data_IF_638336082285
#
_entry.id   IF_638336082285
#
_cell.length_a   1.000
_cell.length_b   1.000
_cell.length_c   1.000
_cell.angle_alpha   90.00
_cell.angle_beta   90.00
_cell.angle_gamma   90.00
#
_symmetry.space_group_name_H-M   'P 1'
#
loop_
_entity.id
_entity.type
_entity.pdbx_description
1 polymer ?
#
# COMPACT_ATOMS: atom_id res chain seq x y z
N UNK A 1 -15.54 1.08 -11.42
CA UNK A 1 -16.35 2.32 -11.08
C UNK A 1 -17.39 2.68 -10.06
N UNK A 2 -17.26 3.56 -9.24
CA UNK A 2 -17.87 3.57 -7.90
C UNK A 2 -19.28 4.39 -8.28
N UNK A 3 -20.08 4.05 -8.24
CA UNK A 3 -21.73 4.39 -8.32
C UNK A 3 -22.38 5.29 -6.82
N UNK A 4 -21.86 5.07 -5.81
CA UNK A 4 -21.87 5.27 -4.42
C UNK A 4 -20.90 5.50 -3.60
N UNK A 5 -20.83 6.86 -3.32
CA UNK A 5 -19.74 7.30 -2.42
C UNK A 5 -19.33 6.28 -1.18
N UNK A 6 -20.92 5.83 -1.00
CA UNK A 6 -20.54 4.72 0.52
C UNK A 6 -20.46 3.71 0.67
N UNK A 7 -20.15 3.05 -0.94
CA UNK A 7 -19.12 2.17 -1.03
C UNK A 7 -17.70 2.06 -1.09
N UNK A 8 -16.89 3.29 -1.41
CA UNK A 8 -15.55 3.09 -1.29
C UNK A 8 -15.16 3.20 -0.11
N UNK A 9 -15.51 3.25 0.78
CA UNK A 9 -14.52 2.66 1.99
C UNK A 9 -14.68 1.20 2.29
N UNK A 10 -15.56 0.56 2.31
CA UNK A 10 -15.50 -1.00 1.88
C UNK A 10 -14.74 -1.38 1.24
N UNK A 11 -15.01 -0.75 -0.66
CA UNK A 11 -13.99 -1.05 -1.51
C UNK A 11 -12.46 -0.97 -1.05
N UNK A 12 -12.07 0.11 -0.54
CA UNK A 12 -10.59 0.35 0.37
C UNK A 12 -10.34 -0.77 0.97
N UNK A 13 -11.25 -1.28 1.61
CA UNK A 13 -11.09 -2.31 2.94
C UNK A 13 -10.87 -3.90 2.12
N UNK A 14 -11.26 -3.97 1.27
CA UNK A 14 -11.01 -5.17 0.41
C UNK A 14 -9.74 -5.13 -0.14
N UNK A 15 -9.50 -3.96 -0.89
CA UNK A 15 -7.32 -3.75 -1.44
C UNK A 15 -6.66 -3.89 -0.19
N UNK A 16 -7.30 -3.34 1.00
CA UNK A 16 -6.06 -3.62 1.79
C UNK A 16 -5.75 -4.51 2.67
N UNK A 17 -7.14 -5.48 2.62
CA UNK A 17 -7.35 -6.94 2.87
C UNK A 17 -6.27 -7.80 2.08
N UNK A 18 -6.34 -7.88 1.31
CA UNK A 18 -5.49 -8.34 -0.11
C UNK A 18 -4.07 -8.08 -0.31
N UNK A 19 -3.76 -6.85 0.36
CA UNK A 19 -2.48 -6.51 0.84
C UNK A 19 -1.59 -7.29 1.76
N UNK A 20 -2.73 -6.92 2.94
CA UNK A 20 -2.37 -7.86 4.31
C UNK A 20 -1.72 -9.27 4.36
N UNK A 21 -2.83 -9.76 3.30
CA UNK A 21 -2.69 -11.33 2.83
C UNK A 21 -0.69 -12.11 2.30
N UNK A 22 -0.29 -10.63 1.67
CA UNK A 22 0.81 -11.14 0.73
C UNK A 22 1.52 -10.23 1.89
N UNK A 23 2.16 -12.23 2.49
CA UNK A 23 3.67 -11.96 3.55
C UNK A 23 4.93 -11.33 3.01
N UNK A 24 5.23 -11.86 1.57
CA UNK A 24 6.38 -10.99 0.91
C UNK A 24 5.98 -9.40 0.99
N UNK A 25 4.84 -9.00 0.52
CA UNK A 25 4.62 -7.57 0.64
C UNK A 25 4.85 -6.88 2.03
N UNK A 26 3.91 -7.86 3.03
CA UNK A 26 4.20 -7.45 4.30
C UNK A 26 6.24 -7.19 4.77
N UNK A 27 6.36 -8.52 4.66
CA UNK A 27 8.28 -8.44 4.96
C UNK A 27 8.38 -7.07 4.43
N UNK A 28 8.98 -6.87 2.93
CA UNK A 28 9.11 -5.92 2.02
C UNK A 28 8.93 -4.39 3.17
N UNK A 29 7.62 -4.50 3.75
CA UNK A 29 7.31 -2.98 4.67
C UNK A 29 7.96 -3.11 5.63
N UNK A 30 8.21 -4.16 6.20
CA UNK A 30 8.23 -4.26 7.94
C UNK A 30 10.22 -4.22 7.91
N UNK A 31 10.42 -5.27 7.48
CA UNK A 31 11.78 -5.23 7.53
C UNK A 31 12.99 -4.31 7.24
N UNK A 32 13.53 -4.03 7.77
CA UNK A 32 14.51 -2.66 7.21
C UNK A 32 15.70 -3.67 6.67
N UNK A 33 16.26 -4.90 6.95
CA UNK A 33 17.39 -5.57 6.64
C UNK A 33 17.27 -5.37 5.24
N UNK A 34 18.79 -6.02 4.91
CA UNK A 34 18.69 -5.55 3.22
C UNK A 34 18.10 -7.50 2.54
N UNK A 35 17.66 -8.38 3.30
CA UNK A 35 17.36 -9.85 2.90
C UNK A 35 15.88 -9.44 3.55
N UNK A 36 14.95 -9.25 3.43
CA UNK A 36 13.66 -9.12 3.94
C UNK A 36 13.18 -9.90 4.10
N UNK A 37 12.77 -10.53 2.50
CA UNK A 37 12.17 -11.95 2.03
C UNK A 37 12.17 -13.35 2.83
N UNK A 38 13.61 -12.81 3.38
CA UNK A 38 14.55 -14.50 4.23
C UNK A 38 14.03 -14.37 5.49
N UNK A 39 13.30 -13.44 6.22
CA UNK A 39 12.31 -12.64 7.72
C UNK A 39 11.45 -13.86 7.68
N UNK A 40 11.14 -14.57 8.95
CA UNK A 40 10.27 -14.75 9.58
C UNK A 40 8.76 -14.06 9.16
N UNK A 41 7.78 -14.62 8.82
CA UNK A 41 6.56 -14.38 8.56
C UNK A 41 5.97 -13.26 9.81
N UNK A 42 5.26 -12.79 9.48
CA UNK A 42 4.21 -11.55 10.57
C UNK A 42 3.17 -12.17 11.02
N UNK A 43 3.34 -11.99 12.45
CA UNK A 43 1.84 -12.68 12.98
C UNK A 43 0.89 -11.74 12.87
N UNK A 44 -0.38 -12.48 13.12
CA UNK A 44 -1.57 -11.32 12.93
C UNK A 44 -1.85 -10.51 14.13
N UNK A 45 -0.95 -9.82 15.23
CA UNK A 45 -0.92 -9.32 16.10
C UNK A 45 -0.11 -8.11 15.17
N UNK A 46 0.84 -8.59 14.86
CA UNK A 46 2.23 -7.45 13.88
C UNK A 46 1.48 -6.86 13.55
N UNK A 47 0.86 -7.74 12.29
CA UNK A 47 -0.01 -7.10 11.30
C UNK A 47 -1.29 -5.84 11.62
N UNK A 48 -2.06 -6.30 12.96
CA UNK A 48 -2.81 -5.41 12.93
C UNK A 48 -2.43 -3.96 14.01
N UNK A 49 -1.20 -4.03 14.59
CA UNK A 49 -0.91 -3.49 15.27
C UNK A 49 -0.20 -2.39 14.52
N UNK A 50 1.10 -3.04 13.87
CA UNK A 50 2.54 -2.69 13.50
C UNK A 50 1.90 -2.50 11.70
N UNK A 51 1.25 -2.70 10.74
CA UNK A 51 1.12 -3.09 9.77
C UNK A 51 0.33 -1.75 9.22
N UNK A 52 -1.47 -2.05 9.94
CA UNK A 52 -2.52 -1.60 9.64
C UNK A 52 -2.84 -0.42 9.90
N UNK A 53 -2.78 0.83 9.13
CA UNK A 53 -3.04 2.26 8.80
C UNK A 53 -1.12 2.65 9.79
N UNK A 54 0.12 1.82 9.71
CA UNK A 54 1.27 2.62 10.05
C UNK A 54 1.90 2.56 8.80
N UNK A 55 1.68 1.57 8.39
CA UNK A 55 2.87 1.00 6.82
C UNK A 55 2.25 0.89 5.51
N UNK A 56 0.41 0.50 5.96
CA UNK A 56 -0.22 0.51 5.14
C UNK A 56 -1.29 1.92 4.83
N UNK A 57 -1.66 2.78 4.47
CA UNK A 57 -2.22 3.63 4.99
C UNK A 57 -2.93 4.44 4.17
N UNK A 58 -4.68 5.02 4.49
CA UNK A 58 -5.07 5.36 3.10
C UNK A 58 -5.14 7.28 3.97
N UNK A 59 -4.40 7.67 3.41
CA UNK A 59 -4.39 9.15 3.81
C UNK A 59 -4.43 9.99 2.66
N UNK A 60 -4.71 11.57 2.67
CA UNK A 60 -4.32 12.55 1.76
C UNK A 60 -2.83 12.72 0.91
N UNK A 61 -2.10 12.81 2.30
CA UNK A 61 -1.09 12.55 2.11
C UNK A 61 -0.20 12.50 3.42
N UNK A 62 1.48 11.81 3.31
CA UNK A 62 2.45 11.42 4.11
C UNK A 62 3.48 12.30 4.67
N UNK A 63 3.41 12.91 5.77
CA UNK A 63 4.61 13.59 6.33
C UNK A 63 5.79 12.40 5.97
N UNK A 64 7.04 13.47 5.32
CA UNK A 64 8.14 12.70 4.90
C UNK A 64 9.26 12.09 6.46
N UNK A 65 8.76 12.63 7.62
CA UNK A 65 9.27 12.94 8.93
C UNK A 65 8.79 11.56 9.58
N UNK A 66 7.94 10.78 9.06
CA UNK A 66 6.58 9.85 9.51
C UNK A 66 7.88 8.66 9.83
N UNK A 67 8.38 8.20 8.87
CA UNK A 67 8.65 6.93 8.37
C UNK A 67 10.14 6.56 8.74
N UNK A 68 10.57 5.58 9.63
CA UNK A 68 11.66 4.79 9.62
C UNK A 68 11.30 3.61 8.64
N UNK A 69 10.47 3.08 8.28
CA UNK A 69 10.03 2.01 7.34
C UNK A 69 9.37 1.97 5.95
N UNK A 70 9.23 1.27 5.41
CA UNK A 70 8.61 1.52 3.81
C UNK A 70 7.06 1.64 4.07
N UNK A 71 6.26 2.70 3.51
CA UNK A 71 5.02 2.71 3.74
C UNK A 71 4.35 2.74 2.18
N UNK A 72 3.44 2.11 2.26
CA UNK A 72 2.22 2.44 1.19
C UNK A 72 1.02 3.09 1.29
N UNK A 73 1.02 4.05 0.73
CA UNK A 73 -0.27 5.22 1.22
C UNK A 73 -1.10 4.96 -0.19
N UNK A 74 -2.46 5.15 0.02
CA UNK A 74 -3.50 5.04 -0.88
C UNK A 74 -3.83 6.36 -0.84
N UNK A 75 -4.08 6.73 -2.04
CA UNK A 75 -5.15 8.58 -1.58
C UNK A 75 -6.16 7.99 -3.09
N UNK A 76 -7.27 8.56 -2.65
CA UNK A 76 -8.47 8.77 -3.05
C UNK A 76 -8.44 9.87 -4.27
N UNK A 77 -7.86 9.87 -5.10
CA UNK A 77 -8.41 11.02 -6.47
C UNK A 77 -9.80 10.51 -7.12
N UNK A 78 -10.53 11.87 -6.43
CA UNK A 78 -11.63 11.76 -7.33
C UNK A 78 -11.57 12.46 -8.97
N UNK A 79 -12.62 11.85 -9.99
CA UNK A 79 -12.72 11.87 -10.96
C UNK A 79 -13.76 12.80 -11.13
N UNK A 80 -13.78 13.70 -12.08
CA UNK A 80 -15.24 13.99 -12.86
C UNK A 80 -16.18 13.32 -13.07
N UNK A 81 -17.44 13.90 -13.68
CA UNK A 81 -18.69 12.61 -13.32
C UNK A 81 -17.89 12.20 -15.44
N UNK A 82 -18.93 10.86 -14.93
CA UNK A 82 -18.75 10.15 -16.24
C UNK A 82 -19.55 11.14 -17.37
N UNK A 83 -18.84 11.52 -18.72
CA UNK A 83 -19.30 11.57 -19.98
C UNK A 83 -20.69 11.95 -20.30
N UNK A 84 -20.89 10.41 -19.95
CA UNK A 84 -22.28 9.69 -20.79
C UNK A 84 -23.07 9.49 -19.64
N UNK A 85 -22.90 9.55 -18.49
CA UNK A 85 -24.18 9.46 -17.09
C UNK A 85 -22.95 10.02 -15.91
N UNK A 86 -23.88 11.07 -15.37
CA UNK A 86 -23.54 12.04 -14.67
C UNK A 86 -23.58 11.35 -12.46
N UNK A 87 -24.53 10.13 -12.77
CA UNK A 87 -24.51 9.10 -11.77
C UNK A 87 -22.98 8.45 -11.72
N UNK A 88 -22.78 8.25 -12.94
CA UNK A 88 -21.32 7.66 -12.22
C UNK A 88 -20.32 8.55 -12.30
N UNK A 89 -19.23 8.09 -11.31
CA UNK A 89 -18.12 9.50 -11.49
C UNK A 89 -16.73 8.55 -11.19
N UNK A 90 -15.34 8.53 -12.00
CA UNK A 90 -14.47 7.59 -12.31
C UNK A 90 -13.45 8.05 -10.65
N UNK A 91 -13.32 6.69 -9.98
CA UNK A 91 -12.50 7.05 -9.08
C UNK A 91 -10.54 6.61 -8.95
N UNK A 92 -10.28 7.50 -8.60
CA UNK A 92 -8.42 6.79 -9.28
C UNK A 92 -8.17 6.88 -8.00
N UNK A 93 -7.35 5.32 -7.64
CA UNK A 93 -6.91 5.21 -6.24
C UNK A 93 -5.16 5.57 -6.65
N UNK A 94 -4.60 6.06 -6.34
CA UNK A 94 -3.07 6.10 -6.13
C UNK A 94 -2.26 5.56 -5.37
N UNK A 95 -1.24 4.86 -5.39
CA UNK A 95 -0.70 3.92 -4.66
C UNK A 95 0.92 4.50 -4.33
N UNK A 96 1.07 5.47 -3.12
CA UNK A 96 2.43 5.97 -3.28
C UNK A 96 3.44 4.85 -2.12
N UNK A 97 4.39 4.82 -2.77
CA UNK A 97 5.45 3.72 -2.16
C UNK A 97 6.72 4.89 -1.83
N UNK A 98 6.53 5.17 -0.34
CA UNK A 98 7.90 5.37 -0.35
C UNK A 98 8.72 4.41 0.77
N UNK A 99 10.42 4.65 0.40
CA UNK A 99 10.94 4.28 0.86
C UNK A 99 12.02 4.71 1.35
N UNK A 100 12.36 4.78 2.55
CA UNK A 100 13.93 5.35 3.06
C UNK A 100 15.10 4.91 2.24
N UNK A 101 16.01 5.90 2.09
CA UNK A 101 17.42 5.78 1.03
C UNK A 101 18.16 4.99 1.55
N UNK A 102 18.49 4.75 2.87
CA UNK A 102 18.99 3.53 3.08
C UNK A 102 18.08 1.93 3.24
N UNK A 103 17.27 1.99 2.84
CA UNK A 103 16.91 0.62 2.64
C UNK A 103 16.26 0.29 1.44
N UNK A 104 16.71 0.88 0.27
CA UNK A 104 16.44 1.23 -1.14
C UNK A 104 17.08 -0.57 -2.17
N UNK A 105 18.11 -0.60 -1.18
CA UNK A 105 18.47 -1.72 -2.16
C UNK A 105 18.82 -2.58 -1.42
N UNK A 106 18.13 -3.92 -1.70
CA UNK A 106 18.25 -5.20 -1.35
C UNK A 106 19.16 -6.10 -1.81
N UNK A 107 18.89 -7.47 -0.84
CA UNK A 107 19.67 -8.85 -1.66
C UNK A 107 19.48 -8.96 -3.22
N UNK A 108 20.75 -9.49 -3.94
CA UNK A 108 20.42 -9.46 -5.33
C UNK A 108 20.63 -8.66 -6.29
N UNK A 109 21.01 -6.65 -5.41
CA UNK A 109 21.36 -5.84 -6.26
C UNK A 109 19.09 -5.55 -6.67
N UNK A 110 18.05 -6.22 -5.86
CA UNK A 110 16.88 -5.53 -5.99
C UNK A 110 16.86 -4.07 -5.52
N UNK A 111 15.78 -3.30 -6.07
CA UNK A 111 15.09 -1.99 -5.54
C UNK A 111 14.15 -2.53 -4.40
N UNK A 112 13.94 -2.45 -3.19
CA UNK A 112 12.61 -2.27 -2.21
C UNK A 112 11.55 -1.55 -3.09
N UNK A 113 12.06 -0.69 -3.66
CA UNK A 113 10.26 0.36 -4.02
C UNK A 113 9.65 -0.56 -5.28
N UNK A 114 10.60 -0.69 -5.96
CA UNK A 114 9.84 -1.67 -7.47
C UNK A 114 9.47 -3.27 -6.86
N UNK A 115 9.79 -3.93 -5.97
CA UNK A 115 9.89 -5.35 -5.37
C UNK A 115 8.19 -4.97 -4.74
N UNK A 116 8.00 -3.64 -3.97
CA UNK A 116 6.99 -3.30 -3.38
C UNK A 116 5.43 -2.94 -4.76
N UNK A 117 6.15 -2.33 -5.38
CA UNK A 117 4.81 -1.88 -6.47
C UNK A 117 4.49 -3.57 -7.15
N UNK A 118 5.47 -4.22 -7.68
CA UNK A 118 5.18 -5.29 -8.32
C UNK A 118 4.84 -6.16 -7.50
N UNK A 119 4.49 -6.05 -5.91
CA UNK A 119 3.55 -7.00 -5.32
C UNK A 119 2.47 -6.47 -5.17
N UNK A 120 2.00 -5.11 -5.29
CA UNK A 120 0.66 -4.38 -5.55
C UNK A 120 0.25 -4.52 -6.68
N UNK A 121 0.74 -4.83 -7.82
CA UNK A 121 0.00 -5.10 -8.64
C UNK A 121 -0.45 -6.17 -9.28
N UNK A 122 0.37 -7.20 -8.37
CA UNK A 122 0.34 -8.73 -8.27
C UNK A 122 -1.44 -9.38 -7.66
N UNK A 123 -0.69 -8.05 -6.24
CA UNK A 123 -2.24 -8.59 -5.56
C UNK A 123 -3.67 -7.92 -6.01
N UNK A 124 -3.22 -7.28 -6.91
CA UNK A 124 -4.69 -6.23 -7.20
C UNK A 124 -5.01 -7.41 -8.48
#
# INVERSE_FOLDING_TARGET
MVRDLAELGPNLQKIITRLQADQNLLKLLYYTDKDPLSQTDLTQTQIKEEVFDTLIKIIPRISPTETAKSIIAMRVISGDANDENDEFRDIIINFEVFVPLTQWVIKDANLRPFCIMGRILKDL
#
